data_IF_060583020286
#
_entry.id   IF_060583020286
#
_cell.length_a   1.000
_cell.length_b   1.000
_cell.length_c   1.000
_cell.angle_alpha   90.00
_cell.angle_beta   90.00
_cell.angle_gamma   90.00
#
_symmetry.space_group_name_H-M   'P 1'
#
loop_
_entity.id
_entity.type
_entity.pdbx_description
1 polymer ?
#
# COMPACT_ATOMS: atom_id res chain seq x y z
N UNK A 1 -11.69 -8.34 -20.66
CA UNK A 1 -9.77 -8.83 -21.30
C UNK A 1 -9.30 -7.63 -20.58
N UNK A 2 -7.97 -8.43 -20.02
CA UNK A 2 -7.34 -7.25 -19.63
C UNK A 2 -6.53 -6.18 -20.39
N UNK A 3 -6.81 -4.67 -19.82
CA UNK A 3 -6.09 -3.68 -20.45
C UNK A 3 -4.47 -3.86 -20.29
N UNK A 4 -3.97 -3.02 -21.55
CA UNK A 4 -2.38 -3.04 -21.66
C UNK A 4 -2.26 -1.57 -20.49
N UNK A 5 -1.11 -1.76 -19.98
CA UNK A 5 -0.93 -1.23 -18.86
C UNK A 5 0.74 -0.93 -18.66
N UNK A 6 0.99 0.25 -18.03
CA UNK A 6 2.64 0.89 -17.89
C UNK A 6 3.29 -0.20 -16.71
N UNK A 7 2.76 -1.33 -16.22
CA UNK A 7 3.38 -1.78 -15.27
C UNK A 7 4.27 -3.35 -16.47
N UNK A 8 3.13 -3.25 -17.43
CA UNK A 8 3.88 -4.52 -18.84
C UNK A 8 4.68 -3.37 -19.71
N UNK A 9 5.23 -2.35 -19.44
CA UNK A 9 5.46 -1.90 -20.37
C UNK A 9 6.95 -1.78 -21.34
N UNK A 10 6.81 -2.33 -22.14
CA UNK A 10 8.22 -2.90 -23.02
C UNK A 10 9.12 -1.45 -23.95
N UNK A 11 10.19 -1.76 -24.04
CA UNK A 11 10.65 -1.12 -25.30
C UNK A 11 11.36 -2.56 -26.10
N UNK A 12 11.18 -2.24 -27.14
CA UNK A 12 11.69 -3.06 -28.71
C UNK A 12 12.34 -2.16 -29.20
N UNK A 13 13.99 -2.56 -29.59
CA UNK A 13 14.80 -1.61 -30.43
C UNK A 13 14.79 -2.62 -31.42
N UNK A 14 13.80 -1.89 -32.77
CA UNK A 14 13.71 -2.65 -34.22
C UNK A 14 14.39 -1.96 -35.21
N UNK A 15 15.30 -2.68 -35.79
CA UNK A 15 16.21 -2.21 -37.10
C UNK A 15 14.93 -2.47 -38.49
N UNK A 16 14.84 -1.57 -39.33
CA UNK A 16 13.98 -1.22 -40.11
C UNK A 16 14.12 -0.60 -41.66
N UNK A 17 13.69 -0.86 -42.51
CA UNK A 17 14.79 -0.29 -43.66
C UNK A 17 14.58 1.37 -43.65
N UNK A 18 15.33 1.87 -44.40
CA UNK A 18 15.60 3.08 -44.49
C UNK A 18 14.44 3.90 -45.31
N UNK A 19 13.26 4.16 -45.12
CA UNK A 19 11.85 4.40 -45.85
C UNK A 19 11.26 5.48 -45.03
N UNK A 20 10.42 5.85 -45.74
CA UNK A 20 9.87 7.54 -45.13
C UNK A 20 8.46 6.77 -44.14
N UNK A 21 8.17 5.68 -44.61
CA UNK A 21 7.15 5.11 -43.89
C UNK A 21 7.52 3.87 -42.78
N UNK A 22 8.53 3.68 -42.84
CA UNK A 22 8.80 2.46 -41.83
C UNK A 22 8.49 3.49 -40.22
N UNK A 23 8.43 4.65 -39.36
CA UNK A 23 8.10 3.94 -38.49
C UNK A 23 6.19 4.39 -37.99
N UNK A 24 5.61 4.69 -39.46
CA UNK A 24 4.49 4.11 -39.41
C UNK A 24 3.88 3.04 -39.38
N UNK A 25 4.53 2.13 -40.43
CA UNK A 25 4.19 0.74 -40.07
C UNK A 25 4.83 -0.27 -39.19
N UNK A 26 5.80 0.42 -38.20
CA UNK A 26 5.93 -0.31 -37.09
C UNK A 26 4.81 -0.28 -35.84
N UNK A 27 4.36 1.40 -36.10
CA UNK A 27 3.11 2.12 -35.12
C UNK A 27 1.81 0.97 -35.54
N UNK A 28 1.62 0.81 -36.79
CA UNK A 28 0.25 0.19 -37.18
C UNK A 28 0.66 -1.59 -36.96
N UNK A 29 1.94 -1.63 -36.85
CA UNK A 29 1.85 -3.71 -36.52
C UNK A 29 1.47 -3.83 -34.77
N UNK A 30 2.20 -2.73 -34.22
CA UNK A 30 1.66 -2.55 -32.69
C UNK A 30 0.72 -2.30 -32.23
N UNK A 31 0.34 -1.32 -32.63
CA UNK A 31 -1.23 -1.11 -32.55
C UNK A 31 -2.32 -2.28 -32.70
N UNK A 32 -2.40 -2.97 -34.30
CA UNK A 32 -2.93 -4.31 -34.71
C UNK A 32 -2.77 -5.30 -33.91
N UNK A 33 -1.38 -5.53 -33.38
CA UNK A 33 -1.23 -6.01 -31.98
C UNK A 33 -1.62 -6.18 -30.82
N UNK A 34 -2.56 -4.87 -30.71
CA UNK A 34 -3.74 -4.19 -29.43
C UNK A 34 -2.88 -3.73 -28.65
N UNK A 35 -1.86 -3.99 -28.58
CA UNK A 35 -0.57 -2.80 -27.65
C UNK A 35 -0.57 -1.62 -27.75
N UNK A 36 -0.76 -0.46 -26.56
CA UNK A 36 -0.60 0.81 -26.47
C UNK A 36 0.38 1.59 -26.62
N UNK A 37 0.81 1.91 -27.65
CA UNK A 37 2.05 2.81 -27.91
C UNK A 37 2.25 3.62 -27.22
N UNK A 38 3.44 4.29 -26.62
CA UNK A 38 3.70 5.33 -25.41
C UNK A 38 4.28 6.16 -26.08
N UNK A 39 5.63 5.49 -26.98
CA UNK A 39 7.03 6.16 -27.58
C UNK A 39 7.16 5.45 -28.86
N UNK A 40 7.78 6.20 -29.69
CA UNK A 40 8.49 5.97 -30.97
C UNK A 40 9.63 6.55 -31.35
N UNK A 41 10.91 6.50 -30.81
CA UNK A 41 11.57 7.37 -31.00
C UNK A 41 13.17 6.73 -32.24
N UNK A 42 13.53 7.40 -33.54
CA UNK A 42 14.47 6.74 -34.25
C UNK A 42 15.90 7.16 -33.30
N UNK A 43 16.49 6.22 -33.19
CA UNK A 43 17.87 6.35 -32.22
C UNK A 43 18.89 6.28 -33.14
N UNK A 44 18.84 5.38 -34.65
CA UNK A 44 20.06 5.60 -35.61
C UNK A 44 19.22 5.88 -37.09
N UNK A 45 20.38 6.23 -37.72
CA UNK A 45 19.97 6.30 -38.93
C UNK A 45 20.84 6.24 -39.90
N UNK A 46 21.32 4.67 -40.79
CA UNK A 46 22.10 4.65 -41.63
C UNK A 46 21.54 4.68 -43.20
N UNK A 47 22.69 4.50 -43.62
CA UNK A 47 21.79 4.82 -45.27
C UNK A 47 20.90 3.49 -45.92
N UNK A 48 20.43 2.70 -45.26
CA UNK A 48 19.43 1.52 -45.85
C UNK A 48 18.82 1.21 -44.35
N UNK A 49 19.06 1.70 -43.39
CA UNK A 49 18.52 0.92 -41.73
C UNK A 49 18.39 2.18 -40.82
N UNK A 50 17.22 2.23 -40.78
CA UNK A 50 16.61 3.05 -39.83
C UNK A 50 16.56 2.29 -38.22
N UNK A 51 17.03 2.35 -37.11
CA UNK A 51 17.06 2.01 -35.59
C UNK A 51 15.76 2.68 -34.95
N UNK A 52 14.70 2.12 -34.95
CA UNK A 52 13.83 3.05 -33.62
C UNK A 52 13.09 1.96 -32.68
N UNK A 53 13.38 2.74 -31.75
CA UNK A 53 12.90 2.20 -30.29
C UNK A 53 11.37 2.45 -30.23
N UNK A 54 10.98 1.65 -30.08
CA UNK A 54 9.15 1.44 -30.11
C UNK A 54 9.21 1.26 -28.69
N UNK A 55 8.04 2.23 -27.84
CA UNK A 55 7.59 1.62 -26.75
C UNK A 55 6.51 1.66 -26.51
N UNK A 56 5.96 0.62 -25.75
CA UNK A 56 4.22 0.22 -25.68
C UNK A 56 4.29 -0.18 -24.36
N UNK A 57 2.89 -0.22 -24.21
CA UNK A 57 1.98 -0.66 -22.92
C UNK A 57 1.65 -2.41 -23.61
N UNK A 58 1.93 -3.31 -22.47
CA UNK A 58 1.19 -4.45 -23.13
C UNK A 58 -0.37 -5.41 -21.92
N UNK A 59 -0.29 -6.41 -22.55
CA UNK A 59 -1.19 -7.17 -20.99
C UNK A 59 -0.04 -7.93 -19.96
N UNK A 60 0.73 -8.34 -20.41
CA UNK A 60 1.50 -9.52 -20.11
C UNK A 60 2.88 -9.96 -21.24
N UNK A 61 3.09 -10.92 -20.39
CA UNK A 61 4.68 -11.41 -21.23
C UNK A 61 4.21 -11.88 -22.55
N UNK A 62 2.89 -12.85 -22.67
CA UNK A 62 2.53 -13.46 -23.55
C UNK A 62 2.30 -12.58 -25.12
N UNK A 63 1.46 -10.87 -24.85
CA UNK A 63 1.27 -10.23 -25.19
C UNK A 63 2.33 -9.23 -26.03
N UNK A 64 3.53 -9.22 -25.37
CA UNK A 64 4.80 -8.82 -25.48
C UNK A 64 5.44 -9.53 -26.46
N UNK A 65 5.55 -11.11 -26.08
CA UNK A 65 5.90 -11.75 -27.58
C UNK A 65 5.15 -11.74 -28.43
N UNK A 66 3.75 -11.60 -28.84
CA UNK A 66 2.99 -11.25 -29.72
C UNK A 66 3.25 -10.01 -30.51
N UNK A 67 3.43 -9.01 -30.16
CA UNK A 67 4.15 -7.61 -30.25
C UNK A 67 5.38 -7.79 -31.43
N UNK A 68 6.48 -8.44 -30.29
CA UNK A 68 7.51 -8.39 -31.03
C UNK A 68 7.12 -9.52 -32.33
N UNK A 69 6.38 -10.45 -32.58
CA UNK A 69 6.20 -11.71 -33.40
C UNK A 69 6.03 -10.04 -34.69
N UNK A 70 4.67 -9.49 -34.35
CA UNK A 70 4.00 -8.98 -35.20
C UNK A 70 5.21 -7.74 -35.79
N UNK A 71 6.26 -7.23 -35.08
CA UNK A 71 7.11 -6.41 -35.57
C UNK A 71 8.12 -7.52 -36.82
N UNK A 72 8.81 -8.16 -36.11
CA UNK A 72 9.61 -9.21 -37.16
C UNK A 72 8.70 -9.52 -38.08
N UNK A 73 7.10 -9.58 -38.39
CA UNK A 73 6.80 -10.29 -39.87
C UNK A 73 6.53 -9.46 -40.27
N UNK A 74 6.77 -7.83 -40.68
CA UNK A 74 7.39 -6.87 -41.76
C UNK A 74 8.59 -7.17 -42.43
N UNK A 75 8.02 -6.89 -43.70
CA UNK A 75 9.46 -7.15 -44.61
C UNK A 75 10.41 -6.23 -44.42
N UNK A 76 11.73 -6.76 -44.05
CA UNK A 76 13.13 -6.14 -43.84
C UNK A 76 12.93 -5.39 -42.44
N UNK A 77 12.47 -5.92 -41.39
CA UNK A 77 12.18 -5.36 -40.05
C UNK A 77 12.90 -6.63 -39.32
N UNK A 78 13.71 -6.19 -38.25
CA UNK A 78 13.96 -7.06 -37.31
C UNK A 78 14.16 -6.57 -35.81
N UNK A 79 13.70 -6.76 -35.04
CA UNK A 79 13.49 -6.92 -33.69
C UNK A 79 14.51 -7.35 -32.97
N UNK A 80 16.07 -6.12 -32.54
CA UNK A 80 17.05 -6.52 -32.37
C UNK A 80 16.98 -6.97 -30.20
N UNK A 81 16.21 -6.01 -29.76
CA UNK A 81 15.96 -6.55 -28.30
C UNK A 81 14.70 -5.91 -27.69
N UNK A 82 13.94 -6.59 -26.94
CA UNK A 82 13.05 -6.77 -26.05
C UNK A 82 13.67 -6.20 -24.22
N UNK A 83 13.47 -4.95 -24.04
CA UNK A 83 13.66 -4.08 -23.11
C UNK A 83 12.46 -4.14 -21.53
N UNK A 84 12.15 -4.72 -21.28
CA UNK A 84 10.98 -4.66 -19.90
C UNK A 84 11.41 -3.97 -18.99
N UNK A 85 10.61 -2.57 -19.15
CA UNK A 85 11.01 -1.23 -18.43
C UNK A 85 10.88 -1.42 -16.72
N UNK A 86 9.93 -2.11 -16.34
CA UNK A 86 10.00 -2.19 -14.76
C UNK A 86 11.24 -2.85 -14.33
N UNK A 87 11.84 -4.00 -14.70
CA UNK A 87 12.92 -4.64 -15.07
C UNK A 87 14.27 -3.37 -15.11
N UNK A 88 13.84 -2.92 -16.19
CA UNK A 88 15.22 -1.87 -15.75
C UNK A 88 15.07 -0.42 -15.19
N UNK A 89 13.68 -0.34 -14.72
CA UNK A 89 13.47 0.63 -13.28
C UNK A 89 14.41 0.06 -12.20
N UNK A 90 14.59 -1.65 -12.00
CA UNK A 90 15.08 -2.74 -11.05
C UNK A 90 16.53 -2.61 -11.02
N UNK A 91 17.31 -2.08 -12.36
CA UNK A 91 18.79 -2.71 -12.04
C UNK A 91 19.49 -1.62 -11.17
N UNK A 92 20.21 -2.16 -10.60
CA UNK A 92 20.62 -1.67 -8.95
C UNK A 92 20.16 -1.86 -7.87
N UNK A 93 18.64 -1.60 -7.91
CA UNK A 93 17.98 -1.63 -7.07
C UNK A 93 17.27 -0.14 -7.08
N UNK A 94 16.43 0.37 -5.93
CA UNK A 94 15.49 1.65 -6.37
C UNK A 94 16.25 3.01 -5.29
N UNK A 95 17.15 2.48 -4.36
CA UNK A 95 18.09 3.25 -3.00
C UNK A 95 18.92 3.67 -3.15
N UNK A 96 19.49 4.39 -2.58
CA UNK A 96 21.09 4.85 -2.32
C UNK A 96 21.06 5.47 -1.29
N UNK A 97 22.55 5.51 -0.76
CA UNK A 97 22.41 6.20 0.53
C UNK A 97 23.76 7.59 0.19
N UNK A 98 23.28 8.96 0.45
CA UNK A 98 24.05 10.00 -0.17
C UNK A 98 24.10 10.64 1.32
N UNK A 99 25.40 10.78 1.53
CA UNK A 99 25.57 12.00 2.95
C UNK A 99 24.97 13.08 2.74
N UNK A 100 24.69 13.52 3.86
CA UNK A 100 23.76 14.76 4.46
C UNK A 100 25.00 16.26 4.26
N UNK A 101 26.11 15.59 4.53
CA UNK A 101 27.16 16.53 4.82
C UNK A 101 28.59 16.50 3.80
N UNK A 102 28.55 17.52 3.47
CA UNK A 102 30.16 17.63 2.14
C UNK A 102 31.15 17.33 2.73
N UNK A 103 31.97 16.39 2.45
CA UNK A 103 33.09 16.05 2.81
C UNK A 103 34.42 16.28 1.44
N UNK A 104 34.99 17.53 1.72
CA UNK A 104 35.48 18.22 0.71
C UNK A 104 37.30 18.39 1.57
N UNK A 105 37.45 18.02 2.75
CA UNK A 105 38.31 18.58 3.03
C UNK A 105 38.56 18.20 4.33
N UNK A 106 40.23 17.87 4.84
CA UNK A 106 40.14 17.76 6.13
C UNK A 106 40.03 17.87 7.62
N UNK A 107 39.25 19.22 7.34
CA UNK A 107 38.57 20.01 8.54
C UNK A 107 37.04 19.60 8.58
N UNK A 108 36.01 19.38 7.28
CA UNK A 108 35.18 18.50 7.18
C UNK A 108 35.26 17.01 7.68
N UNK A 109 36.46 15.97 6.93
CA UNK A 109 36.49 14.65 7.54
C UNK A 109 36.77 14.88 9.12
N UNK A 110 37.39 15.32 10.01
CA UNK A 110 37.76 15.54 11.32
C UNK A 110 37.05 16.01 12.19
N UNK A 111 35.85 16.82 11.87
CA UNK A 111 34.04 16.76 12.70
C UNK A 111 33.38 15.53 11.98
N UNK A 112 33.10 15.61 11.21
CA UNK A 112 32.17 14.08 10.80
C UNK A 112 32.91 13.11 11.14
N UNK A 113 33.95 12.77 11.34
CA UNK A 113 34.65 11.04 11.88
C UNK A 113 35.58 11.95 12.78
N UNK A 114 36.83 10.94 12.41
CA UNK A 114 38.01 11.20 13.79
C UNK A 114 38.88 12.40 13.64
N UNK A 115 39.01 13.01 14.42
CA UNK A 115 38.53 12.61 16.14
C UNK A 115 37.75 13.10 16.47
N UNK A 116 36.89 14.27 15.92
CA UNK A 116 35.78 14.95 16.05
C UNK A 116 34.30 14.41 16.52
N UNK A 117 33.94 13.04 15.77
CA UNK A 117 33.07 12.07 16.19
C UNK A 117 32.63 11.72 17.42
N UNK A 118 34.22 11.56 18.13
CA UNK A 118 34.21 10.96 19.43
C UNK A 118 33.19 12.01 20.51
N UNK A 119 32.97 13.08 20.34
CA UNK A 119 32.51 14.08 20.99
C UNK A 119 31.00 14.05 21.25
N UNK A 120 30.85 13.40 20.18
CA UNK A 120 29.20 13.40 20.04
C UNK A 120 28.95 11.98 20.27
N UNK A 121 30.02 10.83 20.47
CA UNK A 121 29.56 9.47 21.28
C UNK A 121 29.35 9.39 22.83
N UNK A 122 30.40 10.45 23.11
CA UNK A 122 30.45 10.84 24.58
C UNK A 122 29.03 11.27 24.89
N UNK A 123 28.70 12.44 24.64
CA UNK A 123 27.31 12.84 24.48
C UNK A 123 26.23 11.81 24.82
N UNK A 124 26.23 11.49 23.59
CA UNK A 124 25.13 10.21 23.69
C UNK A 124 25.13 9.27 25.15
N UNK A 125 26.25 9.16 25.36
CA UNK A 125 27.03 7.87 26.47
C UNK A 125 26.37 8.03 27.62
N UNK A 126 26.33 9.64 27.96
CA UNK A 126 25.92 10.45 28.93
C UNK A 126 24.37 10.89 28.97
N UNK A 127 24.30 10.77 28.04
CA UNK A 127 22.18 10.98 27.50
C UNK A 127 21.64 10.59 25.93
N UNK A 128 21.65 9.11 26.14
CA UNK A 128 21.04 8.09 25.55
C UNK A 128 20.00 9.07 24.36
N UNK A 129 18.93 9.72 25.24
CA UNK A 129 17.98 10.56 24.42
C UNK A 129 18.63 11.49 23.35
N UNK A 130 19.83 11.80 23.51
CA UNK A 130 20.56 12.70 22.12
C UNK A 130 21.04 12.02 21.26
N UNK A 131 20.57 10.89 20.82
CA UNK A 131 20.41 10.25 19.75
C UNK A 131 19.83 10.36 18.67
N UNK A 132 18.88 11.02 19.13
CA UNK A 132 17.66 10.88 18.05
C UNK A 132 18.08 12.64 17.46
N UNK A 133 18.36 13.20 17.89
CA UNK A 133 19.28 14.86 17.60
C UNK A 133 20.45 14.64 17.00
N UNK A 134 21.04 13.88 17.18
CA UNK A 134 22.49 13.91 17.06
C UNK A 134 22.87 13.12 16.11
N UNK A 135 21.69 12.10 15.82
CA UNK A 135 22.44 10.80 14.70
C UNK A 135 20.98 10.69 13.49
N UNK A 136 21.11 9.93 12.20
CA UNK A 136 19.81 9.77 11.34
C UNK A 136 18.46 8.94 12.41
N UNK A 137 19.14 8.65 13.65
CA UNK A 137 17.65 7.98 14.29
C UNK A 137 16.44 8.94 14.65
N UNK A 138 16.59 10.73 13.92
CA UNK A 138 15.43 11.27 14.02
C UNK A 138 14.30 11.14 12.79
N UNK A 139 15.17 10.67 12.11
CA UNK A 139 14.29 10.55 10.37
C UNK A 139 14.23 8.97 9.75
N UNK A 140 14.57 8.31 11.00
CA UNK A 140 15.01 7.09 9.56
C UNK A 140 14.48 6.14 10.62
N UNK A 141 13.38 5.20 9.42
CA UNK A 141 12.65 4.16 10.26
C UNK A 141 13.19 3.06 9.19
N UNK A 142 12.45 1.62 9.76
CA UNK A 142 13.17 0.43 9.16
C UNK A 142 11.66 0.14 8.51
N UNK A 143 11.88 -0.72 7.40
CA UNK A 143 10.67 -1.34 7.01
C UNK A 143 10.86 -2.96 6.78
N UNK A 144 10.33 -3.27 7.85
CA UNK A 144 10.61 -5.03 8.16
C UNK A 144 9.79 -5.77 7.74
N UNK A 145 10.00 -6.78 7.43
CA UNK A 145 9.68 -7.91 6.74
C UNK A 145 10.02 -9.28 6.79
N UNK A 146 9.30 -10.29 7.23
CA UNK A 146 9.92 -11.73 6.81
C UNK A 146 9.67 -12.42 5.25
N UNK A 147 8.81 -11.67 4.28
CA UNK A 147 8.50 -11.90 3.22
C UNK A 147 7.84 -13.37 3.15
N UNK A 148 6.84 -13.32 4.23
CA UNK A 148 5.71 -14.43 4.30
C UNK A 148 4.57 -14.16 3.87
N UNK A 149 3.82 -12.28 3.18
CA UNK A 149 2.55 -12.60 2.98
C UNK A 149 3.09 -11.05 2.01
N UNK A 150 3.89 -11.89 0.92
CA UNK A 150 4.48 -10.50 0.03
C UNK A 150 2.92 -9.98 -1.23
N UNK A 151 2.29 -9.20 -0.43
CA UNK A 151 1.04 -8.13 -1.57
C UNK A 151 -0.41 -9.91 -1.91
N UNK A 152 -0.40 -10.40 -3.14
CA UNK A 152 -1.38 -11.28 -3.28
C UNK A 152 -0.32 -12.64 -3.59
N UNK A 153 1.25 -12.45 -3.37
CA UNK A 153 1.87 -13.86 -4.05
C UNK A 153 2.03 -14.67 -2.31
N UNK A 154 1.58 -14.42 -1.32
CA UNK A 154 1.94 -15.13 -0.43
C UNK A 154 3.28 -15.23 0.25
N UNK A 155 3.94 -16.13 0.73
CA UNK A 155 5.41 -16.99 1.15
C UNK A 155 6.27 -16.66 0.29
N UNK A 156 7.00 -16.11 -0.23
CA UNK A 156 8.18 -15.69 -1.36
C UNK A 156 9.45 -15.67 -0.90
N UNK A 157 9.11 -15.45 0.28
CA UNK A 157 10.64 -15.19 1.13
C UNK A 157 11.12 -13.63 1.31
N UNK A 158 12.34 -13.86 1.61
CA UNK A 158 12.95 -12.73 2.55
C UNK A 158 13.36 -11.28 1.04
N UNK A 159 14.08 -12.15 0.43
CA UNK A 159 14.82 -11.98 -0.84
C UNK A 159 13.94 -11.49 -2.05
N UNK A 160 12.54 -11.84 -1.99
CA UNK A 160 11.54 -11.60 -3.25
C UNK A 160 11.24 -10.69 -2.76
N UNK A 161 10.88 -10.40 -1.43
CA UNK A 161 10.12 -8.97 -1.09
C UNK A 161 10.68 -8.35 -1.07
N UNK A 162 12.48 -7.77 -1.34
CA UNK A 162 13.06 -6.49 -1.16
C UNK A 162 12.71 -5.57 -2.26
N UNK A 163 12.25 -5.75 -3.56
CA UNK A 163 11.63 -5.25 -4.43
C UNK A 163 10.41 -4.40 -3.71
N UNK A 164 9.51 -5.11 -3.42
CA UNK A 164 8.34 -4.42 -2.39
C UNK A 164 8.89 -3.27 -1.24
N UNK A 165 9.95 -4.14 -0.75
CA UNK A 165 10.37 -3.20 0.56
C UNK A 165 11.34 -1.79 -0.02
N UNK A 166 12.07 -1.92 -0.67
CA UNK A 166 12.82 -0.96 -1.47
C UNK A 166 11.63 0.12 -1.84
N UNK A 167 10.85 -0.46 -2.61
CA UNK A 167 9.44 0.46 -3.43
C UNK A 167 8.31 1.25 -2.03
N UNK A 168 8.57 0.71 -0.89
CA UNK A 168 7.84 1.50 0.22
C UNK A 168 8.50 2.19 0.84
N UNK A 169 9.91 1.97 0.67
CA UNK A 169 11.15 3.06 1.08
C UNK A 169 11.09 4.21 0.57
N UNK A 170 10.94 4.30 -0.85
CA UNK A 170 11.02 4.92 -2.06
C UNK A 170 9.91 6.23 -1.68
N UNK A 171 8.54 5.31 -1.43
CA UNK A 171 7.34 6.04 -1.38
C UNK A 171 7.58 6.80 0.10
N UNK A 172 8.20 6.28 1.10
CA UNK A 172 8.45 7.37 2.31
C UNK A 172 8.75 8.66 1.78
N UNK A 173 10.00 8.56 1.09
CA UNK A 173 10.88 9.43 0.73
C UNK A 173 10.54 10.36 0.26
N UNK A 174 9.89 9.94 -0.93
CA UNK A 174 8.74 10.61 -1.85
C UNK A 174 7.70 11.35 -1.58
N UNK A 175 6.84 11.36 -0.27
CA UNK A 175 5.93 11.46 -0.15
C UNK A 175 5.89 12.41 1.15
N UNK A 176 7.01 12.23 2.17
CA UNK A 176 7.15 12.12 3.83
C UNK A 176 8.17 13.10 4.25
N UNK A 177 9.06 12.76 3.09
CA UNK A 177 10.70 12.83 3.60
C UNK A 177 11.02 11.64 4.91
N UNK A 178 10.68 10.78 5.07
CA UNK A 178 11.16 9.89 5.83
C UNK A 178 12.01 9.18 4.91
N UNK A 179 13.26 8.78 5.90
CA UNK A 179 14.66 8.08 5.32
C UNK A 179 13.93 6.86 5.55
N UNK A 180 13.36 6.20 5.07
CA UNK A 180 13.01 4.59 5.33
C UNK A 180 14.68 3.53 4.46
N UNK A 181 14.38 2.47 5.54
CA UNK A 181 15.52 1.17 4.94
C UNK A 181 14.77 0.09 4.87
N UNK A 182 14.97 -1.01 4.17
CA UNK A 182 14.33 -2.25 3.51
C UNK A 182 14.99 -3.17 4.77
N UNK A 183 14.10 -4.03 5.34
CA UNK A 183 15.00 -4.90 6.59
C UNK A 183 14.72 -6.12 6.10
N UNK A 184 14.40 -7.32 5.24
CA UNK A 184 13.84 -7.79 4.46
C UNK A 184 14.66 -9.63 6.29
N UNK A 185 14.12 -10.33 7.15
CA UNK A 185 14.95 -11.10 7.81
C UNK A 185 14.63 -12.59 7.07
N UNK A 186 15.61 -12.67 6.90
CA UNK A 186 15.67 -14.63 6.64
C UNK A 186 15.19 -15.73 7.85
N UNK A 187 13.96 -15.12 8.43
CA UNK A 187 13.57 -15.89 9.64
C UNK A 187 11.97 -15.59 9.76
N UNK A 188 11.30 -16.48 9.89
CA UNK A 188 10.01 -16.49 10.11
C UNK A 188 9.37 -17.27 11.41
N UNK A 189 10.64 -17.04 12.70
CA UNK A 189 10.67 -17.31 13.86
C UNK A 189 10.00 -16.35 14.38
N UNK A 190 8.48 -16.02 14.73
CA UNK A 190 8.06 -14.60 15.63
C UNK A 190 9.30 -14.98 16.85
N UNK A 191 10.04 -14.98 17.72
CA UNK A 191 10.50 -14.73 18.36
C UNK A 191 12.48 -13.75 18.32
N UNK A 192 12.60 -14.86 17.04
CA UNK A 192 13.38 -14.31 16.43
C UNK A 192 13.22 -13.02 16.32
N UNK A 193 12.34 -13.01 14.98
CA UNK A 193 12.44 -11.63 14.35
C UNK A 193 11.81 -10.13 15.54
N UNK A 194 11.13 -10.97 16.78
CA UNK A 194 10.87 -9.65 17.74
C UNK A 194 12.06 -9.36 17.98
N UNK A 195 13.29 -10.46 18.82
CA UNK A 195 14.54 -10.08 18.79
C UNK A 195 15.26 -9.51 18.30
N UNK A 196 15.49 -9.71 16.74
CA UNK A 196 16.43 -9.21 16.04
C UNK A 196 15.85 -7.48 15.72
N UNK A 197 14.36 -7.41 15.47
CA UNK A 197 13.91 -6.04 15.47
C UNK A 197 14.33 -5.33 16.71
N UNK A 198 14.25 -5.32 17.83
CA UNK A 198 14.90 -4.84 19.35
C UNK A 198 16.13 -4.78 19.12
N UNK A 199 17.36 -5.61 18.73
CA UNK A 199 18.65 -5.06 18.77
C UNK A 199 18.44 -4.44 17.62
N UNK A 200 18.10 -3.83 16.90
CA UNK A 200 18.29 -2.62 15.66
C UNK A 200 17.43 -1.64 15.80
N UNK A 201 16.73 -1.62 16.51
CA UNK A 201 15.64 -0.50 17.30
C UNK A 201 16.66 1.15 17.80
N UNK A 202 17.81 0.89 18.23
CA UNK A 202 18.78 1.72 18.81
C UNK A 202 18.88 3.18 17.10
N UNK A 203 19.17 2.04 15.94
CA UNK A 203 19.00 3.17 14.29
C UNK A 203 17.91 3.71 14.23
N UNK A 204 17.20 3.53 14.49
CA UNK A 204 15.31 3.81 14.10
C UNK A 204 14.96 4.60 15.01
N UNK A 205 14.16 5.18 14.32
CA UNK A 205 13.34 6.52 14.79
C UNK A 205 11.77 6.04 15.02
N UNK A 206 11.24 4.15 14.40
CA UNK A 206 10.48 3.95 14.41
C UNK A 206 10.99 2.25 13.26
N UNK A 207 9.50 1.75 13.47
CA UNK A 207 9.61 0.37 12.63
C UNK A 207 7.73 0.14 11.83
N UNK A 208 8.35 0.14 10.62
CA UNK A 208 6.72 -0.25 9.85
C UNK A 208 7.25 -1.45 9.92
N UNK A 209 6.03 -2.33 10.15
CA UNK A 209 5.91 -3.73 9.58
C UNK A 209 5.06 -3.91 8.07
N UNK A 210 5.65 -5.20 7.36
CA UNK A 210 5.30 -5.12 6.67
C UNK A 210 5.35 -6.65 6.19
N UNK A 211 3.80 -6.82 5.09
CA UNK A 211 4.01 -7.85 4.38
C UNK A 211 4.53 -9.58 5.24
N UNK A 212 3.85 -9.85 6.76
CA UNK A 212 3.93 -10.22 7.70
C UNK A 212 2.62 -11.22 7.76
N UNK A 213 2.95 -12.62 7.29
CA UNK A 213 1.63 -13.31 7.69
C UNK A 213 0.83 -13.54 9.20
N UNK A 214 -0.46 -12.97 8.64
CA UNK A 214 -1.54 -13.14 9.67
C UNK A 214 -1.12 -15.28 10.57
N UNK A 215 -0.81 -15.71 11.43
CA UNK A 215 -1.04 -14.90 13.02
C UNK A 215 -0.20 -14.21 13.43
N UNK A 216 0.62 -14.79 13.31
CA UNK A 216 1.96 -13.97 13.92
C UNK A 216 2.58 -12.63 13.98
N UNK A 217 1.72 -11.99 12.57
CA UNK A 217 1.95 -10.32 12.64
C UNK A 217 1.30 -9.39 13.99
N UNK A 218 0.04 -10.18 14.73
CA UNK A 218 -0.31 -9.75 15.48
C UNK A 218 0.69 -9.74 16.61
N UNK A 219 1.23 -10.63 16.89
CA UNK A 219 1.82 -11.27 18.44
C UNK A 219 3.32 -10.51 18.09
N UNK A 220 4.03 -10.38 16.77
CA UNK A 220 4.98 -9.52 16.89
C UNK A 220 4.91 -8.13 16.92
N UNK A 221 3.60 -7.52 16.27
CA UNK A 221 3.24 -6.44 16.55
C UNK A 221 3.41 -5.40 17.98
N UNK A 222 2.68 -6.71 18.48
CA UNK A 222 1.84 -6.59 20.05
C UNK A 222 3.45 -6.52 21.13
N UNK A 223 4.05 -7.33 20.73
CA UNK A 223 5.29 -7.36 21.42
C UNK A 223 6.46 -6.02 21.20
N UNK A 224 6.28 -5.93 20.16
CA UNK A 224 7.64 -5.17 19.64
C UNK A 224 7.40 -3.10 20.42
N UNK A 225 5.86 -3.32 20.03
CA UNK A 225 4.76 -2.26 20.84
C UNK A 225 5.15 -1.89 22.05
N UNK A 226 4.90 -2.90 22.68
CA UNK A 226 5.31 -3.16 24.80
C UNK A 226 6.47 -2.99 25.17
N UNK A 227 7.26 -3.69 23.84
CA UNK A 227 8.58 -3.42 24.10
C UNK A 227 9.74 -2.75 23.81
N UNK A 228 9.37 -1.37 22.76
CA UNK A 228 10.07 -0.65 22.47
C UNK A 228 9.51 0.50 22.67
N UNK A 229 10.19 1.99 23.06
CA UNK A 229 10.35 3.33 23.20
C UNK A 229 10.50 3.74 21.48
N UNK A 230 10.15 3.46 20.66
CA UNK A 230 9.97 4.23 19.67
C UNK A 230 8.43 3.61 18.45
N UNK A 231 7.78 3.96 17.91
CA UNK A 231 6.72 3.66 17.50
C UNK A 231 6.54 2.22 16.12
N UNK A 232 5.97 1.47 16.60
CA UNK A 232 5.43 0.57 15.54
C UNK A 232 4.72 0.28 14.78
N UNK A 233 4.52 0.07 13.39
CA UNK A 233 3.08 0.17 13.10
C UNK A 233 3.29 -0.75 12.05
N UNK A 234 2.24 -1.81 11.91
CA UNK A 234 2.05 -2.38 10.64
C UNK A 234 1.15 -2.07 9.96
N UNK A 235 1.67 -1.90 8.35
CA UNK A 235 0.83 -0.86 6.97
C UNK A 235 -0.28 -1.73 7.02
N UNK A 236 -0.65 -2.97 6.31
CA UNK A 236 -1.36 -3.63 6.04
C UNK A 236 -2.27 -4.20 6.91
N UNK A 237 -2.24 -3.67 8.55
CA UNK A 237 -3.43 -3.51 9.39
C UNK A 237 -3.74 -1.96 9.82
N UNK A 238 -3.30 -1.03 9.92
CA UNK A 238 -3.34 0.18 10.73
C UNK A 238 -3.96 0.76 9.37
N UNK A 239 -2.59 1.20 8.33
CA UNK A 239 -2.40 1.45 6.84
C UNK A 239 -4.10 1.54 6.57
N UNK A 240 -4.17 -0.28 6.18
CA UNK A 240 -5.63 -0.38 5.49
C UNK A 240 -6.54 0.44 6.50
N UNK A 241 -6.54 0.21 7.80
CA UNK A 241 -7.92 0.96 8.48
C UNK A 241 -8.32 2.00 8.27
N UNK A 242 -7.06 2.58 8.47
CA UNK A 242 -7.12 4.34 8.39
C UNK A 242 -7.66 4.79 6.78
N UNK A 243 -7.55 3.97 5.87
CA UNK A 243 -7.85 4.62 4.88
C UNK A 243 -9.24 4.11 4.34
N UNK A 244 -9.52 3.12 4.99
CA UNK A 244 -11.09 2.57 4.28
C UNK A 244 -11.47 3.13 5.32
N UNK A 245 -11.36 3.61 6.84
CA UNK A 245 -12.21 4.64 7.79
C UNK A 245 -12.38 6.19 6.67
N UNK A 246 -11.30 6.70 6.03
CA UNK A 246 -11.35 7.70 5.54
C UNK A 246 -12.51 7.51 4.10
N UNK A 247 -12.31 6.49 3.11
CA UNK A 247 -13.34 6.52 2.52
C UNK A 247 -14.61 6.35 3.03
N UNK A 248 -15.13 5.52 3.51
CA UNK A 248 -16.13 4.98 4.62
C UNK A 248 -16.84 6.46 5.11
N UNK A 249 -16.18 7.39 5.79
CA UNK A 249 -16.87 8.29 6.23
C UNK A 249 -17.39 9.45 4.87
N UNK A 250 -16.33 9.38 3.61
CA UNK A 250 -17.29 9.98 2.71
C UNK A 250 -18.03 9.61 1.65
N UNK A 251 -18.35 8.08 1.65
CA UNK A 251 -18.91 6.97 0.71
C UNK A 251 -20.32 7.56 1.73
N UNK A 252 -20.62 7.47 3.02
CA UNK A 252 -21.61 7.79 4.24
C UNK A 252 -22.28 8.53 3.84
N UNK A 253 -21.54 10.33 3.72
CA UNK A 253 -22.07 11.20 3.32
C UNK A 253 -22.34 11.55 2.09
N UNK A 254 -22.03 10.80 1.01
CA UNK A 254 -22.53 10.73 -0.50
C UNK A 254 -24.13 10.07 -0.08
N UNK A 255 -24.19 9.20 0.25
CA UNK A 255 -25.67 8.25 0.32
C UNK A 255 -26.52 8.42 1.44
N UNK A 256 -26.13 9.60 2.26
CA UNK A 256 -27.05 10.38 3.75
C UNK A 256 -26.98 9.19 4.56
N UNK A 257 -26.07 8.32 5.22
CA UNK A 257 -25.94 7.57 6.17
C UNK A 257 -25.18 7.44 7.22
N UNK A 258 -25.37 6.99 8.28
CA UNK A 258 -24.43 7.02 9.60
C UNK A 258 -24.29 5.84 10.30
N UNK A 259 -22.67 6.35 10.36
CA UNK A 259 -22.21 4.57 10.78
C UNK A 259 -22.48 3.99 11.61
N UNK A 260 -22.83 4.47 12.70
CA UNK A 260 -23.98 3.81 13.82
C UNK A 260 -24.98 3.08 13.55
N UNK A 261 -25.84 3.37 12.36
CA UNK A 261 -27.02 2.89 11.91
C UNK A 261 -27.01 1.51 10.85
N UNK A 262 -25.85 1.78 10.35
CA UNK A 262 -25.55 0.87 9.11
C UNK A 262 -25.10 -0.49 9.05
N UNK A 263 -25.63 -1.41 8.36
CA UNK A 263 -25.34 -2.74 8.29
C UNK A 263 -24.41 -2.93 7.78
N UNK A 264 -22.52 -3.23 8.44
CA UNK A 264 -21.71 -3.64 7.63
C UNK A 264 -21.19 -4.82 7.35
N UNK A 265 -20.97 -5.55 6.52
CA UNK A 265 -20.10 -6.96 6.67
C UNK A 265 -19.10 -6.92 5.54
N UNK A 266 -18.03 -7.55 6.57
CA UNK A 266 -16.87 -7.57 6.01
C UNK A 266 -16.02 -9.10 5.88
N UNK A 267 -15.98 -8.99 4.62
CA UNK A 267 -15.14 -10.17 3.83
C UNK A 267 -13.88 -10.60 4.15
N UNK A 268 -12.88 -11.19 5.40
CA UNK A 268 -12.01 -11.47 5.44
C UNK A 268 -11.31 -10.78 7.20
N UNK A 269 -10.84 -11.59 7.79
CA UNK A 269 -10.71 -11.57 9.37
C UNK A 269 -9.11 -11.32 10.06
N UNK A 270 -8.67 -11.36 8.33
CA UNK A 270 -6.99 -11.44 8.73
C UNK A 270 -6.60 -10.14 9.49
N UNK A 271 -5.34 -10.03 9.07
CA UNK A 271 -4.77 -8.48 9.52
C UNK A 271 -5.60 -7.19 9.19
N UNK A 272 -5.59 -7.03 8.24
CA UNK A 272 -6.59 -6.13 7.84
C UNK A 272 -7.70 -5.66 7.99
N UNK A 273 -8.86 -6.67 8.07
CA UNK A 273 -9.82 -7.04 8.43
C UNK A 273 -10.38 -7.28 9.61
N UNK A 274 -9.37 -7.54 10.67
CA UNK A 274 -9.07 -7.63 12.11
C UNK A 274 -9.19 -6.01 12.40
N UNK A 275 -8.03 -5.02 11.93
CA UNK A 275 -8.00 -3.75 12.16
C UNK A 275 -9.08 -2.76 11.43
N UNK A 276 -9.77 -2.79 10.61
CA UNK A 276 -10.69 -2.12 10.58
C UNK A 276 -12.01 -2.64 11.08
N UNK A 277 -12.17 -3.62 11.47
CA UNK A 277 -13.19 -3.69 12.50
C UNK A 277 -13.37 -3.25 13.77
N UNK A 278 -11.84 -3.22 14.52
CA UNK A 278 -11.62 -2.71 15.77
C UNK A 278 -12.12 -1.15 15.55
N UNK A 279 -11.43 -0.67 14.15
CA UNK A 279 -11.18 0.87 14.19
C UNK A 279 -12.49 1.51 13.94
N UNK A 280 -13.54 0.63 13.24
CA UNK A 280 -15.03 1.11 13.01
C UNK A 280 -15.78 0.98 14.02
N UNK A 281 -15.57 -0.17 15.13
CA UNK A 281 -16.43 0.09 16.70
C UNK A 281 -15.50 1.05 17.21
N UNK A 282 -14.49 1.56 17.20
CA UNK A 282 -13.84 2.83 17.91
C UNK A 282 -14.51 4.42 17.48
N UNK A 283 -15.41 4.19 16.09
CA UNK A 283 -15.69 5.13 15.40
C UNK A 283 -17.24 5.27 15.80
N UNK A 284 -17.89 3.90 16.69
CA UNK A 284 -19.16 3.84 16.95
C UNK A 284 -20.09 2.99 16.18
N UNK A 285 -19.65 2.28 14.83
CA UNK A 285 -20.30 1.29 14.19
C UNK A 285 -21.02 0.05 15.19
N UNK A 286 -22.20 0.24 14.80
CA UNK A 286 -22.99 -1.34 15.95
C UNK A 286 -23.13 -2.59 14.93
N UNK A 287 -23.60 -2.51 13.99
CA UNK A 287 -23.33 -3.74 13.30
C UNK A 287 -22.82 -4.24 12.06
N UNK A 288 -21.97 -4.91 12.82
CA UNK A 288 -20.95 -5.24 11.91
C UNK A 288 -21.05 -6.92 11.91
N UNK A 289 -20.65 -7.78 11.00
CA UNK A 289 -20.57 -9.00 10.65
C UNK A 289 -19.36 -9.91 9.38
N UNK A 290 -18.72 -10.18 10.19
CA UNK A 290 -16.88 -10.22 9.97
C UNK A 290 -17.77 -11.58 9.53
N UNK A 291 -16.92 -12.34 8.31
CA UNK A 291 -16.79 -13.57 7.77
C UNK A 291 -15.20 -14.10 7.29
N UNK A 292 -15.22 -15.06 7.59
CA UNK A 292 -14.03 -15.94 7.45
C UNK A 292 -14.46 -16.89 6.07
N UNK A 293 -13.28 -17.75 6.16
CA UNK A 293 -13.24 -18.82 5.17
C UNK A 293 -14.86 -19.78 5.54
N UNK A 294 -15.18 -19.88 6.89
CA UNK A 294 -15.82 -21.05 7.68
C UNK A 294 -17.13 -20.11 7.66
N UNK A 295 -17.49 -18.85 7.13
CA UNK A 295 -19.27 -18.28 7.36
C UNK A 295 -18.55 -16.75 8.38
N UNK A 296 -19.95 -16.63 8.98
CA UNK A 296 -19.45 -15.53 9.85
C UNK A 296 -19.26 -15.72 11.31
N UNK A 297 -18.41 -15.04 11.85
CA UNK A 297 -17.78 -14.91 13.01
C UNK A 297 -18.58 -14.26 14.26
N UNK A 298 -18.93 -15.19 15.04
CA UNK A 298 -20.01 -15.05 16.20
C UNK A 298 -19.56 -15.57 17.87
N UNK A 299 -20.45 -15.23 18.64
CA UNK A 299 -20.42 -16.08 20.17
C UNK A 299 -20.82 -16.79 19.95
N UNK A 300 -21.32 -18.16 19.50
CA UNK A 300 -21.83 -19.67 19.82
C UNK A 300 -20.27 -20.61 19.69
N UNK A 301 -19.21 -20.23 18.64
CA UNK A 301 -18.29 -20.36 18.21
C UNK A 301 -17.53 -19.94 19.23
N UNK A 302 -16.03 -20.97 18.93
CA UNK A 302 -14.51 -21.14 20.07
C UNK A 302 -13.62 -21.03 18.90
N UNK A 303 -13.17 -19.42 19.12
CA UNK A 303 -11.85 -19.76 18.28
C UNK A 303 -10.22 -19.58 19.02
N UNK A 304 -9.75 -20.40 18.65
CA UNK A 304 -8.07 -20.99 19.11
C UNK A 304 -7.15 -19.08 19.09
N UNK A 305 -7.82 -18.45 18.32
CA UNK A 305 -6.76 -16.92 17.85
C UNK A 305 -7.34 -16.06 18.86
N UNK A 306 -6.76 -15.14 19.61
CA UNK A 306 -7.27 -13.89 19.96
C UNK A 306 -8.44 -12.79 19.58
N UNK A 307 -7.55 -12.76 17.83
CA UNK A 307 -8.33 -11.72 17.11
C UNK A 307 -9.78 -12.39 16.44
N UNK A 308 -9.95 -13.28 16.41
CA UNK A 308 -11.52 -14.03 15.80
C UNK A 308 -12.15 -14.03 16.82
N UNK A 309 -11.58 -14.84 18.29
CA UNK A 309 -12.21 -14.34 19.81
C UNK A 309 -13.01 -12.83 20.12
N UNK A 310 -11.99 -12.13 19.85
CA UNK A 310 -12.21 -10.87 20.30
C UNK A 310 -13.27 -10.19 19.17
N UNK A 311 -13.30 -10.44 17.46
CA UNK A 311 -14.19 -10.11 16.53
C UNK A 311 -15.73 -10.42 16.82
N UNK A 312 -15.60 -12.00 17.58
CA UNK A 312 -16.68 -12.82 18.17
C UNK A 312 -17.56 -12.20 19.42
N UNK A 313 -16.64 -11.36 20.02
CA UNK A 313 -17.03 -11.30 21.76
C UNK A 313 -17.81 -9.65 21.37
N UNK A 314 -17.25 -8.67 20.41
CA UNK A 314 -17.80 -7.11 20.37
C UNK A 314 -18.10 -6.68 18.81
N UNK A 315 -18.62 -7.48 17.72
CA UNK A 315 -19.64 -7.60 17.08
C UNK A 315 -20.59 -8.78 16.66
N UNK A 316 -21.27 -8.82 15.95
CA UNK A 316 -22.14 -9.51 15.62
C UNK A 316 -23.59 -9.84 16.65
N UNK A 317 -23.60 -8.81 17.42
CA UNK A 317 -24.26 -8.74 18.81
C UNK A 317 -25.97 -9.49 18.57
N UNK A 318 -26.61 -10.07 16.71
CA UNK A 318 -27.12 -10.07 16.32
C UNK A 318 -27.56 -11.76 16.58
N UNK A 319 -26.24 -12.19 16.87
CA UNK A 319 -25.87 -13.80 16.44
C UNK A 319 -25.94 -14.41 15.40
N UNK A 320 -25.41 -13.77 14.06
CA UNK A 320 -25.83 -14.37 12.66
C UNK A 320 -24.78 -15.25 12.49
N UNK A 321 -25.25 -16.53 11.95
CA UNK A 321 -24.17 -17.62 11.97
C UNK A 321 -23.97 -18.21 10.71
N UNK A 322 -24.96 -17.53 9.68
CA UNK A 322 -24.52 -17.68 7.97
C UNK A 322 -23.32 -17.62 7.45
N UNK A 323 -23.25 -17.72 6.48
CA UNK A 323 -22.56 -17.73 5.11
C UNK A 323 -22.47 -16.02 4.86
N UNK A 324 -21.18 -15.70 4.29
CA UNK A 324 -20.63 -14.26 3.48
C UNK A 324 -21.71 -13.80 2.92
N UNK A 325 -22.30 -14.58 1.68
CA UNK A 325 -23.34 -14.76 0.90
C UNK A 325 -24.84 -14.12 2.07
N UNK A 326 -25.38 -15.20 2.45
CA UNK A 326 -26.95 -14.74 3.32
C UNK A 326 -26.25 -13.36 3.97
N UNK A 327 -25.12 -12.83 4.38
CA UNK A 327 -25.15 -11.22 5.54
C UNK A 327 -25.49 -10.48 4.38
N UNK A 328 -24.95 -10.46 2.90
CA UNK A 328 -25.45 -9.38 2.17
C UNK A 328 -26.80 -9.18 2.34
N UNK A 329 -27.48 -9.96 2.40
CA UNK A 329 -28.89 -9.64 2.49
C UNK A 329 -29.51 -8.14 3.40
N UNK A 330 -29.79 -7.06 2.42
CA UNK A 330 -29.81 -5.97 3.01
C UNK A 330 -28.77 -4.93 3.91
N UNK A 331 -27.29 -5.49 3.29
CA UNK A 331 -26.56 -4.87 3.99
C UNK A 331 -26.07 -3.49 3.38
N UNK A 332 -25.90 -2.56 4.49
CA UNK A 332 -25.51 -1.23 3.70
C UNK A 332 -23.98 -0.97 3.32
N UNK A 333 -23.04 -1.48 3.81
CA UNK A 333 -21.78 -1.73 3.54
C UNK A 333 -20.90 -2.96 3.47
N UNK A 334 -20.21 -3.05 2.22
CA UNK A 334 -19.34 -4.17 2.38
C UNK A 334 -18.29 -4.16 2.07
N UNK A 335 -17.35 -4.57 2.38
CA UNK A 335 -15.60 -4.43 2.76
C UNK A 335 -14.85 -5.45 2.65
N UNK A 336 -14.46 -5.76 1.39
CA UNK A 336 -13.41 -6.85 0.99
C UNK A 336 -12.04 -6.41 1.88
N UNK A 337 -11.13 -7.51 2.49
CA UNK A 337 -9.90 -7.37 2.24
C UNK A 337 -9.51 -9.16 2.20
N UNK A 338 -10.03 -9.70 1.52
CA UNK A 338 -9.79 -10.96 1.30
C UNK A 338 -9.16 -11.97 0.01
N UNK A 339 -10.06 -12.25 -0.86
CA UNK A 339 -10.12 -12.94 -2.43
C UNK A 339 -10.25 -12.74 -3.31
N UNK A 340 -10.09 -12.73 -4.44
CA UNK A 340 -10.52 -12.98 -5.96
C UNK A 340 -12.38 -13.60 -5.69
N UNK A 341 -13.23 -12.97 -6.04
CA UNK A 341 -14.70 -13.51 -6.30
C UNK A 341 -15.07 -13.94 -5.34
N UNK A 342 -15.37 -13.53 -4.24
CA UNK A 342 -15.59 -14.40 -3.09
C UNK A 342 -17.14 -14.15 -2.97
N UNK A 343 -17.52 -12.66 -3.69
CA UNK A 343 -19.27 -12.64 -4.01
C UNK A 343 -19.84 -12.35 -5.36
N UNK A 344 -20.95 -12.40 -5.87
CA UNK A 344 -21.21 -11.88 -6.98
C UNK A 344 -22.43 -11.13 -7.56
N UNK A 345 -22.56 -10.42 -8.30
CA UNK A 345 -23.96 -9.73 -9.05
C UNK A 345 -24.81 -9.39 -8.02
N UNK A 346 -25.46 -11.03 -7.84
CA UNK A 346 -26.72 -11.49 -6.78
C UNK A 346 -26.63 -10.94 -5.35
N UNK A 347 -25.58 -11.07 -5.05
CA UNK A 347 -25.27 -10.65 -3.41
C UNK A 347 -25.00 -8.86 -3.38
N UNK A 348 -24.91 -8.55 -4.48
CA UNK A 348 -24.94 -7.13 -4.60
C UNK A 348 -26.29 -6.71 -5.01
N UNK A 349 -26.50 -6.79 -5.97
CA UNK A 349 -28.31 -6.63 -5.68
C UNK A 349 -29.15 -6.65 -4.51
N UNK A 350 -28.99 -8.00 -3.64
CA UNK A 350 -29.68 -8.12 -2.69
C UNK A 350 -29.11 -7.28 -1.54
N UNK A 351 -27.95 -6.17 -1.63
CA UNK A 351 -28.09 -5.34 -0.51
C UNK A 351 -29.08 -4.33 -0.86
N UNK A 352 -28.82 -3.21 0.58
CA UNK A 352 -30.06 -2.50 0.83
C UNK A 352 -29.71 -1.27 -0.43
N UNK A 353 -30.57 -0.21 -0.31
CA UNK A 353 -30.38 0.93 -1.37
C UNK A 353 -29.70 1.84 -1.14
N UNK A 354 -28.80 2.42 -2.21
CA UNK A 354 -27.68 3.23 -1.97
C UNK A 354 -26.35 2.54 -1.16
N UNK A 355 -25.95 1.20 -1.33
CA UNK A 355 -25.13 0.48 -1.23
C UNK A 355 -24.08 0.80 -1.56
N UNK A 356 -22.44 0.58 -0.50
CA UNK A 356 -21.39 0.91 -0.48
C UNK A 356 -20.47 -0.17 -0.91
N UNK A 357 -19.79 -0.53 -1.22
CA UNK A 357 -19.19 -1.74 -2.10
C UNK A 357 -17.95 -1.47 -2.23
N UNK A 358 -16.99 -1.79 -1.05
CA UNK A 358 -15.44 -1.95 -1.52
C UNK A 358 -14.67 -3.22 -1.67
N UNK A 359 -14.38 -3.60 -2.94
CA UNK A 359 -13.52 -4.79 -2.15
C UNK A 359 -12.10 -4.56 -3.15
N UNK A 360 -11.25 -4.98 -2.31
CA UNK A 360 -9.73 -4.50 -1.92
C UNK A 360 -8.98 -5.30 -1.75
N UNK A 361 -9.13 -6.53 -2.49
CA UNK A 361 -8.43 -7.61 -2.60
C UNK A 361 -7.61 -6.79 -4.04
N UNK A 362 -6.15 -7.68 -3.86
CA UNK A 362 -5.16 -7.41 -4.92
C UNK A 362 -4.34 -8.37 -5.42
N UNK A 363 -4.35 -9.05 -6.59
CA UNK A 363 -4.63 -8.20 -7.79
C UNK A 363 -6.32 -7.97 -8.39
N UNK A 364 -6.99 -8.95 -7.71
CA UNK A 364 -7.95 -9.21 -8.18
C UNK A 364 -8.81 -9.07 -7.10
N UNK A 365 -9.90 -8.27 -7.47
CA UNK A 365 -10.99 -7.70 -6.16
C UNK A 365 -11.99 -8.98 -6.39
N UNK A 366 -12.77 -8.84 -4.93
CA UNK A 366 -14.07 -9.48 -4.66
C UNK A 366 -15.11 -9.75 -5.24
N UNK A 367 -15.22 -8.62 -6.09
CA UNK A 367 -16.43 -8.72 -7.54
C UNK A 367 -15.99 -7.56 -8.19
N UNK A 368 -16.13 -8.16 -9.61
CA UNK A 368 -15.28 -7.04 -10.63
C UNK A 368 -16.48 -5.46 -9.76
N UNK A 369 -15.71 -4.26 -10.36
CA UNK A 369 -16.41 -3.17 -9.63
C UNK A 369 -17.59 -2.93 -10.72
N UNK A 370 -17.58 -2.83 -12.07
CA UNK A 370 -18.33 -2.63 -12.98
C UNK A 370 -19.40 -3.59 -12.90
N UNK A 371 -19.47 -4.83 -12.35
CA UNK A 371 -21.05 -5.20 -12.16
C UNK A 371 -20.96 -4.48 -10.55
N UNK A 372 -20.46 -4.84 -9.65
CA UNK A 372 -21.01 -4.09 -8.33
C UNK A 372 -21.50 -2.66 -8.34
N UNK A 373 -20.96 -1.66 -9.64
CA UNK A 373 -21.50 -0.75 -9.79
C UNK A 373 -22.62 -0.50 -10.35
N UNK A 374 -23.44 -1.39 -11.10
CA UNK A 374 -24.82 -1.73 -11.57
C UNK A 374 -26.12 -1.74 -10.41
N UNK A 375 -25.50 -1.95 -9.10
CA UNK A 375 -26.46 -1.78 -8.43
C UNK A 375 -25.59 -1.61 -7.14
N UNK A 376 -24.45 -1.00 -6.74
CA UNK A 376 -24.19 -0.09 -5.16
C UNK A 376 -24.05 0.98 -5.68
N UNK A 377 -24.45 2.18 -5.28
CA UNK A 377 -24.30 3.42 -5.60
C UNK A 377 -22.59 4.38 -5.43
N UNK A 378 -21.79 3.41 -4.88
CA UNK A 378 -20.46 3.95 -4.10
C UNK A 378 -19.48 2.51 -3.99
N UNK A 379 -18.56 2.32 -5.35
CA UNK A 379 -17.80 1.20 -5.58
C UNK A 379 -16.36 1.69 -5.34
N UNK A 380 -15.72 1.08 -4.39
CA UNK A 380 -14.41 1.44 -4.07
C UNK A 380 -12.91 0.14 -4.54
N UNK A 381 -11.91 0.32 -4.93
CA UNK A 381 -11.14 -0.73 -5.01
C UNK A 381 -9.88 -0.46 -4.30
N UNK A 382 -8.90 -1.34 -4.73
CA UNK A 382 -7.39 -1.39 -4.23
C UNK A 382 -6.76 -1.07 -5.88
N UNK A 383 -7.20 -0.95 -6.35
CA UNK A 383 -6.45 -1.32 -8.17
C UNK A 383 -6.92 0.54 -8.60
N UNK A 384 -5.60 0.89 -9.14
CA UNK A 384 -5.58 2.52 -9.98
C UNK A 384 -6.10 2.57 -11.10
N UNK A 385 -6.83 1.52 -11.71
CA UNK A 385 -7.61 2.25 -13.49
C UNK A 385 -9.45 1.90 -12.95
N UNK A 386 -9.51 1.85 -11.75
CA UNK A 386 -11.00 2.03 -11.28
C UNK A 386 -10.95 3.41 -10.30
N UNK A 387 -11.91 4.68 -10.57
CA UNK A 387 -12.31 5.66 -9.49
C UNK A 387 -12.24 5.15 -8.03
N UNK A 388 -12.51 6.21 -6.76
CA UNK A 388 -11.88 5.74 -5.74
C UNK A 388 -10.83 4.69 -5.22
N UNK A 389 -9.73 5.01 -5.94
CA UNK A 389 -8.53 3.85 -5.17
C UNK A 389 -8.25 3.94 -3.49
N UNK A 390 -8.83 3.03 -3.00
CA UNK A 390 -8.32 2.93 -1.58
C UNK A 390 -6.97 2.35 -1.34
N UNK A 391 -5.59 2.70 -0.76
CA UNK A 391 -4.64 2.79 -0.97
C UNK A 391 -3.91 3.39 -0.07
N UNK A 392 -3.12 2.28 0.78
CA UNK A 392 -2.64 2.67 1.97
C UNK A 392 -1.22 4.12 2.01
N UNK A 393 -1.01 4.22 0.42
CA UNK A 393 -0.08 5.21 0.40
C UNK A 393 -0.56 6.92 1.02
N UNK A 394 -1.73 6.80 1.30
CA UNK A 394 -2.23 7.91 1.23
C UNK A 394 -2.16 8.14 3.39
N UNK A 395 -1.87 7.19 3.92
CA UNK A 395 -1.72 7.16 5.23
C UNK A 395 -0.29 7.06 5.43
N UNK A 396 0.52 5.58 5.35
CA UNK A 396 1.90 5.60 5.54
C UNK A 396 2.86 6.48 6.13
N UNK A 397 3.02 7.61 4.67
CA UNK A 397 4.17 8.42 4.53
C UNK A 397 3.76 9.34 5.71
N UNK A 398 2.54 10.15 5.73
CA UNK A 398 2.02 11.04 6.92
C UNK A 398 2.12 10.64 8.19
N UNK A 399 1.18 9.77 8.01
CA UNK A 399 1.33 9.14 9.30
C UNK A 399 3.02 8.93 10.24
N UNK A 400 3.66 7.97 9.44
CA UNK A 400 5.12 8.07 10.40
C UNK A 400 5.67 9.64 10.43
N UNK A 401 5.73 10.52 9.66
CA UNK A 401 6.16 12.13 9.16
C UNK A 401 5.09 12.65 10.95
N UNK A 402 4.15 12.30 11.18
CA UNK A 402 3.69 12.81 12.14
C UNK A 402 4.15 12.17 13.51
N UNK A 403 3.83 10.57 13.31
CA UNK A 403 4.55 9.95 14.86
C UNK A 403 6.38 10.83 15.03
N UNK A 404 7.15 10.66 13.69
CA UNK A 404 8.68 11.19 14.50
C UNK A 404 8.61 12.27 14.75
N UNK A 405 7.22 13.67 13.98
CA UNK A 405 7.41 15.17 14.16
C UNK A 405 7.34 15.39 15.68
N UNK A 406 6.29 14.50 16.48
CA UNK A 406 6.02 14.15 17.24
C UNK A 406 6.80 14.05 18.52
N UNK A 407 7.27 12.90 18.57
CA UNK A 407 8.57 11.86 18.98
C UNK A 407 7.63 10.95 19.92
N UNK A 408 6.82 10.68 19.30
CA UNK A 408 5.52 9.73 19.16
C UNK A 408 6.24 8.13 19.88
N UNK A 409 5.96 7.86 20.66
CA UNK A 409 6.58 6.10 21.44
C UNK A 409 5.57 5.12 21.11
N UNK A 410 4.37 5.33 20.88
CA UNK A 410 2.87 4.55 21.04
C UNK A 410 1.84 4.86 20.05
N UNK A 411 1.05 3.87 19.58
CA UNK A 411 0.04 4.66 18.27
C UNK A 411 -1.35 4.38 18.67
N UNK A 412 -1.99 5.39 19.36
CA UNK A 412 -3.69 5.34 19.67
C UNK A 412 -4.46 5.05 18.79
N UNK A 413 -5.71 4.94 19.01
CA UNK A 413 -6.99 4.61 18.55
C UNK A 413 -7.15 6.33 17.61
N UNK A 414 -7.18 7.64 18.42
CA UNK A 414 -7.78 8.73 18.22
C UNK A 414 -6.16 9.18 17.04
N UNK A 415 -5.03 8.53 16.94
CA UNK A 415 -3.93 8.73 15.79
C UNK A 415 -4.77 8.45 14.55
N UNK A 416 -5.02 7.39 14.91
CA UNK A 416 -5.54 6.48 13.96
C UNK A 416 -7.11 7.09 12.68
N UNK A 417 -7.77 7.17 13.87
CA UNK A 417 -8.89 8.44 13.25
C UNK A 417 -8.49 9.68 12.78
N UNK A 418 -7.43 10.28 13.68
CA UNK A 418 -7.18 11.53 13.07
C UNK A 418 -6.60 11.19 11.82
N UNK A 419 -5.83 10.74 11.31
CA UNK A 419 -5.40 10.61 10.03
C UNK A 419 -5.75 9.85 9.24
N UNK A 420 -7.59 9.12 9.28
CA UNK A 420 -8.11 8.97 8.45
C UNK A 420 -9.22 10.45 7.83
N UNK A 421 -9.52 11.19 9.27
CA UNK A 421 -10.32 12.18 8.62
C UNK A 421 -9.39 13.16 7.87
N UNK A 422 -7.99 13.53 8.28
CA UNK A 422 -7.48 14.39 7.42
C UNK A 422 -7.31 13.99 5.97
N UNK A 423 -7.38 12.57 5.64
CA UNK A 423 -7.58 12.06 4.22
C UNK A 423 -8.83 11.85 3.93
N UNK A 424 -9.89 11.80 4.65
CA UNK A 424 -11.24 12.08 4.42
C UNK A 424 -11.68 13.56 4.12
N UNK A 425 -10.90 14.75 4.32
CA UNK A 425 -10.82 16.07 4.31
C UNK A 425 -10.38 16.78 3.38
N UNK A 426 -9.72 15.92 2.34
CA UNK A 426 -8.52 15.97 1.51
C UNK A 426 -10.07 16.42 0.24
N UNK A 427 -11.01 15.96 0.28
CA UNK A 427 -12.02 15.77 -0.58
C UNK A 427 -13.03 16.58 -0.07
N UNK A 428 -12.92 18.06 -1.02
CA UNK A 428 -13.75 19.40 -0.70
C UNK A 428 -15.36 18.74 -0.85
N UNK A 429 -16.56 19.78 -0.26
CA UNK A 429 -17.73 19.78 -0.30
C UNK A 429 -18.01 19.56 -1.64
N UNK A 430 -17.34 20.37 -2.89
CA UNK A 430 -18.00 20.45 -3.93
C UNK A 430 -17.62 19.61 -4.85
N UNK A 431 -16.78 18.62 -4.45
CA UNK A 431 -16.11 17.86 -5.05
C UNK A 431 -16.46 16.60 -4.96
N UNK A 432 -17.18 15.65 -4.11
CA UNK A 432 -17.48 14.77 -3.31
C UNK A 432 -18.74 14.48 -3.91
N UNK A 433 -18.46 13.48 -4.70
CA UNK A 433 -19.19 12.67 -5.24
C UNK A 433 -19.28 10.84 -5.05
N UNK A 434 -19.94 10.16 -5.83
CA UNK A 434 -19.70 8.56 -5.96
C UNK A 434 -18.56 8.02 -6.70
N UNK A 435 -18.02 8.55 -7.49
CA UNK A 435 -16.53 8.83 -7.99
C UNK A 435 -15.70 9.42 -7.45
N UNK A 436 -15.67 10.07 -6.23
CA UNK A 436 -14.82 10.94 -5.67
C UNK A 436 -15.01 11.20 -4.28
N UNK A 437 -14.62 9.87 -3.85
CA UNK A 437 -14.54 9.72 -2.33
C UNK A 437 -13.15 9.92 -1.56
N UNK A 438 -12.28 9.39 -2.00
CA UNK A 438 -10.76 9.55 -1.60
C UNK A 438 -9.98 10.73 -2.35
N UNK A 439 -9.30 10.88 -1.75
CA UNK A 439 -7.95 12.08 -3.10
C UNK A 439 -7.30 11.28 -3.56
N UNK A 440 -6.78 11.77 -4.76
CA UNK A 440 -5.23 11.19 -5.41
C UNK A 440 -4.44 10.91 -4.32
N UNK A 441 -3.26 9.56 -4.83
CA UNK A 441 -2.34 9.39 -3.78
C UNK A 441 -1.20 10.28 -4.51
N UNK A 442 -1.73 11.37 -5.41
CA UNK A 442 -0.91 12.57 -5.74
C UNK A 442 -0.92 13.54 -5.24
N UNK A 443 -2.25 13.61 -4.79
CA UNK A 443 -2.80 15.17 -3.94
C UNK A 443 -0.83 15.20 -2.95
N UNK A 444 0.27 16.37 -3.03
CA UNK A 444 0.93 16.59 -2.03
C UNK A 444 0.42 17.33 -0.83
N UNK A 445 -0.35 17.43 -0.75
CA UNK A 445 -0.96 17.45 0.63
C UNK A 445 -1.26 16.89 1.93
N UNK A 446 -1.71 15.80 1.21
CA UNK A 446 -2.21 14.74 2.20
C UNK A 446 -1.43 14.28 2.63
N UNK A 447 -0.19 13.72 3.10
CA UNK A 447 0.97 13.09 3.53
C UNK A 447 1.26 14.75 4.73
N UNK A 448 1.13 15.83 4.38
CA UNK A 448 1.46 16.68 5.03
C UNK A 448 0.39 17.82 6.23
N UNK A 449 -0.64 17.03 5.68
CA UNK A 449 -2.25 17.17 6.45
C UNK A 449 -2.30 16.19 7.74
N UNK A 450 -2.17 14.76 7.01
CA UNK A 450 -1.90 14.14 7.62
C UNK A 450 -1.16 13.60 9.17
N UNK A 451 0.20 13.98 8.70
CA UNK A 451 1.34 14.27 9.91
C UNK A 451 0.78 15.68 10.71
N UNK A 452 0.35 16.68 10.36
CA UNK A 452 0.09 17.79 10.82
C UNK A 452 -1.14 17.07 12.74
N UNK A 453 -2.16 16.19 11.90
CA UNK A 453 -3.32 16.00 12.08
C UNK A 453 -2.70 14.64 13.23
N UNK A 454 -1.72 13.65 12.81
CA UNK A 454 -1.30 12.77 13.75
C UNK A 454 -0.51 13.13 14.68
N UNK A 455 0.44 14.04 14.85
CA UNK A 455 1.33 15.04 15.44
C UNK A 455 0.18 15.67 16.60
N UNK A 456 -0.69 16.27 16.02
CA UNK A 456 -1.54 16.85 16.86
C UNK A 456 -2.61 15.66 18.01
N UNK A 457 -2.62 14.76 17.40
CA UNK A 457 -3.62 13.74 18.41
C UNK A 457 -2.54 13.37 19.42
N UNK A 458 -0.79 12.75 19.11
CA UNK A 458 -0.19 12.34 19.44
C UNK A 458 0.29 13.60 21.09
N UNK A 459 0.09 14.84 20.74
CA UNK A 459 0.72 15.71 21.97
C UNK A 459 -1.07 15.84 22.87
N UNK A 460 -1.99 15.96 22.34
CA UNK A 460 -3.13 15.78 23.35
C UNK A 460 -2.98 14.47 24.26
N UNK A 461 -2.63 13.58 23.74
CA UNK A 461 -2.52 12.15 24.45
C UNK A 461 -1.63 12.17 25.15
N UNK A 462 -0.20 13.18 25.30
CA UNK A 462 0.35 12.98 26.23
C UNK A 462 0.10 14.49 27.83
N UNK A 463 -0.91 15.48 26.90
CA UNK A 463 -1.50 16.43 28.16
C UNK A 463 -2.54 15.59 29.09
N UNK A 464 -3.22 14.36 28.54
CA UNK A 464 -4.12 13.71 30.06
C UNK A 464 -3.65 12.65 30.51
#
# INVERSE_FOLDING_TARGET
MANPSPGNSITLRVAAPSSFTATSELAAAVGAAGAAITALDVTESHHDTLVVDVTCNTTDDDHAARVKDALNALDGVTVQHVSDRTFLMHLGGKLEVVPKVALRNRDDLSRAYTPGVARVCLAIAEDPSAARNLTVKRNTIAVLTDGSAVLGLGNIGPAAALPVMEGKAALFKQFANVDAWPVCLDTQDTEEIIMIAKAMAPVYGGINLEDIAAPRCFEIEKRLRDELDIPVFHDDQHGTAIVTLAALHNALRVVDKKLSEVRIVVSGVGAAGSAIIQLLKAQGAQHIVAAGRSGAIHSGEQYDDEHRAWIAANTNEEGFSGTLHEAMAGADVFIGVSAPHVIGEEQVAAMAENAIVFAMANPTPEIDPVIASKHAAVVATGRSDFPNQINNVLAFPGFFRGLLDAGASDITPEMLVAAADAIANRVADDELNASYIIPSVFDPHVAADVAAAVAGAAHAARAL
#
